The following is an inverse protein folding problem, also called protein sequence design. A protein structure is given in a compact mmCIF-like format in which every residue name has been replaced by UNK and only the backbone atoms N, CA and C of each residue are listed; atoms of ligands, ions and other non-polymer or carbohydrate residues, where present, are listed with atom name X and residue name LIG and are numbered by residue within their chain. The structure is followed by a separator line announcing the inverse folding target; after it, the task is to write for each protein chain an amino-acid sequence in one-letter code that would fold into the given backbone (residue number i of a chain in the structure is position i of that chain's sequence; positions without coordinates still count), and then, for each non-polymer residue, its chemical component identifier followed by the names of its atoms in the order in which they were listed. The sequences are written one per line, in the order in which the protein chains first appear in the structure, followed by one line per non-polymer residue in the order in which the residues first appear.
data_IF_372525835335
#
_entry.id   IF_372525835335
#
_cell.length_a   1.000
_cell.length_b   1.000
_cell.length_c   1.000
_cell.angle_alpha   90.00
_cell.angle_beta   90.00
_cell.angle_gamma   90.00
#
_symmetry.space_group_name_H-M   'P 1'
#
loop_
_entity.id
_entity.type
_entity.pdbx_description
1 polymer ?
#
# COMPACT_ATOMS: atom_id res chain seq x y z
N UNK A 1 71.83 -57.58 13.60
CA UNK A 1 71.30 -56.89 14.67
C UNK A 1 69.14 -56.87 13.76
N UNK A 2 69.01 -57.78 14.78
CA UNK A 2 67.19 -57.98 15.20
C UNK A 2 66.53 -56.81 14.98
N UNK A 3 65.30 -56.44 14.26
CA UNK A 3 64.33 -56.44 14.65
C UNK A 3 63.39 -56.71 13.69
N UNK A 4 61.98 -57.54 14.18
CA UNK A 4 60.83 -58.20 13.68
C UNK A 4 59.81 -56.93 12.95
N UNK A 5 58.47 -57.82 11.86
CA UNK A 5 57.93 -56.72 11.26
C UNK A 5 56.61 -56.38 12.44
N UNK A 6 55.74 -54.68 11.93
CA UNK A 6 54.78 -54.34 12.32
C UNK A 6 53.74 -54.32 10.90
N UNK A 7 52.51 -55.00 10.83
CA UNK A 7 51.68 -54.96 10.77
C UNK A 7 50.42 -54.40 10.63
N UNK A 8 50.22 -53.33 10.24
CA UNK A 8 49.11 -52.56 10.28
C UNK A 8 48.38 -52.18 9.45
N UNK A 9 47.37 -52.98 9.69
CA UNK A 9 46.09 -52.97 8.68
C UNK A 9 45.39 -51.99 9.08
N UNK A 10 44.92 -50.60 8.51
CA UNK A 10 43.76 -50.15 8.86
C UNK A 10 42.79 -49.86 7.80
N UNK A 11 41.45 -50.48 7.95
CA UNK A 11 40.60 -50.79 7.27
C UNK A 11 39.61 -49.28 6.90
N UNK A 12 40.43 -49.10 5.45
CA UNK A 12 39.23 -47.58 5.03
C UNK A 12 38.07 -47.81 4.82
N UNK A 13 36.93 -47.41 5.75
CA UNK A 13 35.44 -47.39 5.43
C UNK A 13 35.06 -45.98 4.98
N UNK A 14 34.98 -46.37 3.29
CA UNK A 14 34.33 -45.70 2.64
C UNK A 14 33.02 -44.79 2.34
N UNK A 15 32.48 -44.28 3.65
CA UNK A 15 31.25 -43.49 3.85
C UNK A 15 30.50 -43.03 2.46
N UNK A 16 30.15 -44.37 1.74
CA UNK A 16 29.49 -43.38 0.65
C UNK A 16 28.28 -42.44 0.74
N UNK A 17 28.62 -41.43 1.21
CA UNK A 17 27.25 -40.18 1.38
C UNK A 17 26.44 -40.25 -0.09
N UNK A 18 25.49 -40.61 -0.59
CA UNK A 18 24.48 -40.25 -1.41
C UNK A 18 24.13 -38.85 -1.04
N UNK A 19 24.44 -38.26 -2.58
CA UNK A 19 24.01 -36.62 -2.19
C UNK A 19 22.86 -37.15 -2.99
N UNK A 20 21.65 -36.85 -2.25
CA UNK A 20 20.49 -36.60 -2.84
C UNK A 20 20.31 -35.56 -3.77
N UNK A 21 19.84 -35.25 -4.99
CA UNK A 21 20.10 -34.50 -5.75
C UNK A 21 18.78 -33.65 -5.07
N UNK A 22 18.88 -32.74 -4.63
CA UNK A 22 17.79 -31.46 -4.18
C UNK A 22 17.20 -31.00 -5.66
N UNK A 23 16.15 -31.68 -5.95
CA UNK A 23 15.40 -31.14 -7.15
C UNK A 23 15.60 -29.42 -7.19
N UNK A 24 16.28 -29.10 -7.48
CA UNK A 24 15.94 -27.14 -7.50
C UNK A 24 14.89 -27.18 -8.40
N UNK A 25 13.39 -27.03 -8.15
CA UNK A 25 12.54 -26.68 -8.98
C UNK A 25 13.28 -25.49 -9.70
N UNK A 26 12.94 -25.44 -10.96
CA UNK A 26 12.91 -24.15 -11.91
C UNK A 26 12.67 -22.73 -11.05
N UNK A 27 13.90 -22.30 -11.04
CA UNK A 27 13.74 -20.81 -10.91
C UNK A 27 13.00 -19.78 -11.71
N UNK A 28 11.62 -20.00 -10.56
CA UNK A 28 10.26 -19.07 -11.09
C UNK A 28 11.17 -17.93 -11.32
N UNK A 29 11.43 -17.16 -12.30
CA UNK A 29 11.76 -15.46 -12.28
C UNK A 29 10.84 -14.77 -11.69
N UNK A 30 10.81 -13.77 -11.11
CA UNK A 30 9.61 -12.79 -10.67
C UNK A 30 8.77 -12.35 -11.85
N UNK A 31 7.71 -12.84 -11.91
CA UNK A 31 6.86 -11.82 -12.49
C UNK A 31 7.12 -10.38 -12.75
N UNK A 32 7.05 -9.55 -13.77
CA UNK A 32 7.29 -8.28 -13.33
C UNK A 32 5.95 -7.54 -12.65
N UNK A 33 6.30 -7.01 -11.59
CA UNK A 33 5.02 -5.57 -11.15
C UNK A 33 4.17 -5.62 -11.34
N UNK A 34 2.43 -5.63 -11.22
CA UNK A 34 1.96 -4.76 -12.10
C UNK A 34 1.20 -3.50 -11.70
N UNK A 35 1.19 -2.67 -11.99
CA UNK A 35 0.25 -1.40 -11.01
C UNK A 35 -0.12 -0.32 -11.70
N UNK A 36 -0.70 0.73 -11.15
CA UNK A 36 -1.50 1.69 -11.87
C UNK A 36 -2.33 2.63 -10.76
N UNK A 37 -1.68 4.00 -10.83
CA UNK A 37 -2.50 4.90 -10.27
C UNK A 37 -3.24 5.52 -11.01
N UNK A 38 -4.50 6.59 -10.24
CA UNK A 38 -4.82 7.96 -10.97
C UNK A 38 -5.55 8.71 -10.68
N UNK A 39 -5.36 9.89 -10.22
CA UNK A 39 -6.43 10.87 -9.73
C UNK A 39 -8.22 10.83 -10.58
N UNK A 40 -8.82 10.58 -9.75
CA UNK A 40 -10.61 10.80 -10.23
C UNK A 40 -10.65 11.92 -9.57
N UNK A 41 -10.51 13.39 -10.30
CA UNK A 41 -10.80 14.84 -10.33
C UNK A 41 -12.50 15.30 -10.18
N UNK A 42 -13.17 14.47 -11.25
CA UNK A 42 -14.04 14.69 -11.91
C UNK A 42 -15.10 13.36 -11.41
N UNK A 43 -15.55 12.85 -10.53
CA UNK A 43 -16.16 11.57 -10.23
C UNK A 43 -17.51 11.73 -10.50
N UNK A 44 -18.05 12.61 -11.54
CA UNK A 44 -19.32 12.57 -12.36
C UNK A 44 -19.41 12.11 -13.98
N UNK A 45 -18.12 11.97 -14.35
CA UNK A 45 -18.09 11.53 -16.12
C UNK A 45 -18.68 10.69 -16.19
N UNK A 46 -18.89 10.06 -17.69
CA UNK A 46 -19.43 8.88 -17.76
C UNK A 46 -18.47 8.05 -18.09
N UNK A 47 -18.69 6.56 -18.31
CA UNK A 47 -18.05 5.58 -18.64
C UNK A 47 -17.11 5.31 -19.35
N UNK A 48 -14.99 5.41 -18.80
CA UNK A 48 -15.02 5.18 -20.19
C UNK A 48 -14.34 6.51 -20.13
N UNK A 49 -14.35 7.53 -19.67
CA UNK A 49 -14.11 8.77 -19.73
C UNK A 49 -12.14 8.40 -19.44
N UNK A 50 -11.10 9.18 -20.35
CA UNK A 50 -9.92 9.66 -20.28
C UNK A 50 -9.82 10.11 -18.72
N UNK A 51 -8.86 9.59 -17.46
CA UNK A 51 -9.00 10.34 -16.22
C UNK A 51 -7.54 11.03 -16.27
N UNK A 52 -7.62 12.26 -15.62
CA UNK A 52 -6.23 13.16 -15.84
C UNK A 52 -5.16 13.03 -15.85
N UNK A 53 -4.68 13.08 -17.20
CA UNK A 53 -3.49 12.70 -17.71
C UNK A 53 -2.03 12.69 -17.18
N UNK A 54 -2.18 13.92 -16.30
CA UNK A 54 -0.81 14.65 -15.88
C UNK A 54 -0.84 13.79 -14.35
N UNK A 55 -1.91 12.85 -14.29
CA UNK A 55 -1.98 12.16 -12.60
C UNK A 55 -2.48 10.90 -12.35
N UNK A 56 -1.52 10.25 -13.49
CA UNK A 56 -2.27 8.73 -14.02
C UNK A 56 -0.83 8.25 -14.42
N UNK A 57 -0.56 6.95 -14.18
CA UNK A 57 0.71 6.29 -14.64
C UNK A 57 0.47 4.88 -13.89
N UNK A 58 1.10 3.78 -14.81
CA UNK A 58 1.41 2.30 -14.64
C UNK A 58 2.27 1.87 -15.63
N UNK A 59 2.28 0.37 -15.17
CA UNK A 59 3.59 -0.42 -15.41
C UNK A 59 3.26 -0.70 -17.56
N UNK A 60 1.89 -0.35 -17.54
CA UNK A 60 1.67 -0.89 -18.83
C UNK A 60 1.94 0.08 -19.71
N UNK A 61 2.11 1.53 -19.50
CA UNK A 61 2.90 2.55 -20.46
C UNK A 61 4.24 2.03 -21.04
N UNK A 62 5.11 1.41 -20.89
CA UNK A 62 6.62 0.74 -21.31
C UNK A 62 5.96 0.50 -22.75
N UNK A 63 5.42 -0.65 -22.53
CA UNK A 63 4.67 -1.30 -23.46
C UNK A 63 3.45 -0.73 -24.49
N UNK A 64 2.75 0.18 -24.14
CA UNK A 64 1.45 0.54 -24.12
C UNK A 64 1.56 1.92 -24.43
N UNK A 65 1.87 2.93 -25.20
CA UNK A 65 2.05 4.46 -24.74
C UNK A 65 0.86 5.14 -24.68
N UNK A 66 0.39 4.67 -25.59
CA UNK A 66 -0.98 5.38 -25.86
C UNK A 66 -2.09 5.01 -25.26
N UNK A 67 -2.12 4.40 -24.81
CA UNK A 67 -3.64 3.67 -23.60
C UNK A 67 -3.11 4.31 -21.96
N UNK A 68 -4.28 5.10 -20.89
CA UNK A 68 -4.77 5.49 -20.47
C UNK A 68 -5.93 4.58 -19.54
N UNK A 69 -5.18 5.02 -18.14
CA UNK A 69 -6.62 5.07 -17.34
C UNK A 69 -7.92 5.40 -17.84
N UNK A 70 -8.79 4.85 -17.81
CA UNK A 70 -10.07 5.24 -18.06
C UNK A 70 -10.91 5.42 -16.58
N UNK A 71 -11.81 5.85 -16.67
CA UNK A 71 -13.18 6.31 -15.76
C UNK A 71 -14.27 6.28 -15.79
N UNK A 72 -15.24 5.75 -14.61
CA UNK A 72 -16.90 7.01 -14.98
C UNK A 72 -17.42 6.39 -13.99
N UNK A 73 -18.96 7.25 -13.37
CA UNK A 73 -19.68 7.33 -12.27
C UNK A 73 -20.43 5.80 -13.05
N UNK A 74 -20.93 5.13 -12.20
CA UNK A 74 -22.12 4.03 -12.24
C UNK A 74 -22.84 4.02 -11.42
N UNK A 75 -23.21 4.73 -9.95
CA UNK A 75 -24.68 5.16 -9.52
C UNK A 75 -23.89 6.04 -8.71
N UNK A 76 -24.65 6.82 -7.60
CA UNK A 76 -24.40 7.53 -7.31
C UNK A 76 -23.27 7.18 -6.02
N UNK A 77 -22.27 8.63 -5.73
CA UNK A 77 -20.97 8.11 -4.89
C UNK A 77 -20.03 6.23 -5.45
N UNK A 78 -20.24 5.95 -6.53
CA UNK A 78 -19.86 4.94 -7.06
C UNK A 78 -19.31 5.18 -8.53
N UNK A 79 -17.51 4.67 -8.68
CA UNK A 79 -17.15 5.04 -9.43
C UNK A 79 -16.37 4.24 -10.26
N UNK A 80 -16.24 3.62 -11.18
CA UNK A 80 -15.31 2.51 -11.83
C UNK A 80 -13.84 3.24 -12.41
N UNK A 81 -12.74 2.61 -12.16
CA UNK A 81 -11.53 2.86 -12.63
C UNK A 81 -11.02 1.49 -13.25
N UNK A 82 -10.16 1.65 -14.32
CA UNK A 82 -9.68 0.79 -15.41
C UNK A 82 -8.72 1.41 -15.80
N UNK A 83 -7.42 0.15 -14.98
CA UNK A 83 -6.04 0.35 -15.48
C UNK A 83 -5.95 -0.47 -16.48
N UNK A 84 -5.36 0.08 -17.91
CA UNK A 84 -5.04 -1.15 -18.61
C UNK A 84 -3.93 -1.59 -19.04
N UNK A 85 -4.27 -3.31 -19.35
CA UNK A 85 -2.43 -3.89 -19.38
C UNK A 85 -2.06 -4.34 -18.29
N UNK A 86 -2.67 -4.25 -16.75
CA UNK A 86 -2.40 -5.02 -15.52
C UNK A 86 -3.02 -6.09 -15.20
N UNK A 87 -4.21 -6.21 -16.00
CA UNK A 87 -5.36 -7.50 -15.15
C UNK A 87 -4.63 -8.71 -15.21
N UNK A 88 -5.32 -9.34 -14.12
CA UNK A 88 -4.42 -10.68 -14.00
C UNK A 88 -5.45 -11.54 -13.36
N UNK A 89 -5.34 -13.01 -13.10
CA UNK A 89 -6.30 -13.41 -12.31
C UNK A 89 -5.53 -13.55 -10.84
N UNK A 90 -4.57 -13.40 -10.52
CA UNK A 90 -3.95 -13.14 -9.22
C UNK A 90 -4.81 -11.80 -9.10
N UNK A 91 -5.24 -11.74 -7.75
CA UNK A 91 -6.00 -10.53 -7.09
C UNK A 91 -4.51 -9.59 -6.85
N UNK A 92 -4.63 -8.20 -7.02
CA UNK A 92 -3.66 -7.36 -6.54
C UNK A 92 -4.48 -6.24 -5.15
N UNK A 93 -3.81 -5.72 -4.26
CA UNK A 93 -4.45 -4.51 -3.43
C UNK A 93 -4.73 -3.42 -4.06
N UNK A 94 -5.73 -2.53 -3.54
CA UNK A 94 -6.41 -1.65 -3.97
C UNK A 94 -6.03 -0.01 -2.42
N UNK A 95 -5.60 0.73 -2.60
CA UNK A 95 -5.51 1.65 -1.70
C UNK A 95 -6.23 2.91 -2.62
N UNK A 96 -7.18 3.59 -1.79
CA UNK A 96 -8.17 5.23 -2.36
C UNK A 96 -7.70 5.58 -1.06
N UNK A 97 -7.65 7.38 -1.61
CA UNK A 97 -8.09 8.07 -0.36
C UNK A 97 -8.96 9.44 -1.03
N UNK A 98 -9.70 10.06 -0.54
CA UNK A 98 -10.40 10.86 -0.67
C UNK A 98 -9.90 12.19 -1.32
N UNK A 99 -10.66 12.93 -1.81
CA UNK A 99 -10.09 14.09 -2.17
C UNK A 99 -11.24 15.15 -2.14
N UNK A 100 -11.31 15.96 -0.79
CA UNK A 100 -12.50 16.78 -0.82
C UNK A 100 -11.72 17.46 0.45
N UNK A 101 -12.85 18.77 0.94
CA UNK A 101 -12.28 19.99 1.77
C UNK A 101 -13.68 18.96 3.14
N UNK A 102 -14.64 17.79 2.91
CA UNK A 102 -15.57 17.78 3.60
C UNK A 102 -15.84 16.73 3.80
N UNK A 103 -15.88 16.09 5.51
CA UNK A 103 -15.46 14.33 5.75
C UNK A 103 -15.81 13.17 5.07
N UNK A 104 -15.56 13.06 3.83
CA UNK A 104 -16.00 11.78 2.48
C UNK A 104 -15.02 10.65 3.05
N UNK A 105 -15.24 9.83 2.77
CA UNK A 105 -14.56 8.66 2.98
C UNK A 105 -15.09 7.22 1.56
N UNK A 106 -13.82 7.47 1.41
CA UNK A 106 -14.11 6.34 0.16
C UNK A 106 -13.49 4.82 0.44
N UNK A 107 -14.46 3.87 0.19
CA UNK A 107 -13.89 2.25 0.35
C UNK A 107 -13.89 1.43 -0.89
N UNK A 108 -13.18 0.69 -0.92
CA UNK A 108 -13.06 -0.27 -2.36
C UNK A 108 -14.26 -1.50 -2.44
N UNK A 109 -14.92 -1.59 -3.38
CA UNK A 109 -16.18 -2.43 -3.51
C UNK A 109 -15.92 -3.78 -4.03
N UNK A 110 -15.09 -3.85 -5.07
CA UNK A 110 -14.51 -4.73 -5.83
C UNK A 110 -13.54 -4.47 -6.77
N UNK A 111 -12.33 -5.57 -6.76
CA UNK A 111 -11.68 -5.42 -7.96
C UNK A 111 -11.07 -6.62 -8.33
N UNK A 112 -10.91 -6.67 -9.99
CA UNK A 112 -10.68 -7.92 -10.37
C UNK A 112 -10.38 -7.37 -11.92
N UNK A 113 -9.80 -8.29 -12.83
CA UNK A 113 -9.61 -8.63 -14.16
C UNK A 113 -10.63 -8.37 -15.12
N UNK A 114 -10.96 -8.13 -16.39
CA UNK A 114 -11.41 -7.54 -16.98
C UNK A 114 -10.72 -7.56 -18.27
N UNK A 115 -10.85 -8.90 -19.23
CA UNK A 115 -9.76 -9.42 -20.09
C UNK A 115 -8.19 -8.70 -19.67
N UNK A 116 -7.64 -8.46 -20.36
CA UNK A 116 -6.35 -7.46 -20.15
C UNK A 116 -5.74 -6.97 -19.25
N UNK A 117 -7.27 -6.12 -18.74
CA UNK A 117 -7.24 -4.65 -17.66
C UNK A 117 -7.55 -4.84 -16.30
N UNK A 118 -7.39 -4.23 -15.42
CA UNK A 118 -7.87 -4.15 -13.87
C UNK A 118 -8.54 -3.08 -13.87
N UNK A 119 -9.86 -3.82 -13.44
CA UNK A 119 -11.43 -3.05 -13.19
C UNK A 119 -10.60 -2.93 -11.36
N UNK A 120 -11.20 -1.63 -10.94
CA UNK A 120 -11.65 -1.26 -9.46
C UNK A 120 -12.79 -0.82 -9.53
N UNK A 121 -13.52 -0.74 -8.43
CA UNK A 121 -14.85 -0.22 -8.02
C UNK A 121 -14.73 0.53 -6.93
N UNK A 122 -15.11 1.97 -6.68
CA UNK A 122 -14.80 2.58 -5.44
C UNK A 122 -16.39 3.09 -4.94
N UNK A 123 -16.31 3.12 -4.20
CA UNK A 123 -17.79 3.62 -3.52
C UNK A 123 -17.11 4.72 -2.30
N UNK A 124 -17.77 5.85 -2.49
CA UNK A 124 -17.73 7.33 -1.58
C UNK A 124 -18.83 7.33 -0.72
N UNK A 125 -18.91 8.23 0.61
CA UNK A 125 -19.84 8.62 1.46
C UNK A 125 -19.52 9.72 1.85
N UNK A 126 -20.56 10.53 2.24
CA UNK A 126 -20.28 11.76 3.01
C UNK A 126 -20.54 11.40 4.65
N UNK A 127 -20.04 12.13 5.01
CA UNK A 127 -20.23 11.96 6.53
C UNK A 127 -21.52 11.54 7.14
N UNK A 128 -22.17 10.05 7.83
CA UNK A 128 -22.98 9.43 8.14
C UNK A 128 -23.13 7.87 7.15
N UNK A 129 -22.32 8.10 6.12
CA UNK A 129 -22.50 6.91 5.09
C UNK A 129 -23.53 6.98 4.18
N UNK A 130 -23.97 8.50 3.80
CA UNK A 130 -24.62 8.22 2.31
C UNK A 130 -23.98 8.41 1.18
N UNK A 131 -24.13 7.52 0.35
CA UNK A 131 -23.53 7.97 -1.04
C UNK A 131 -23.17 9.12 -1.46
N UNK A 132 -22.03 9.71 -1.89
CA UNK A 132 -21.34 10.85 -2.32
C UNK A 132 -20.58 10.83 -3.44
N UNK A 133 -20.84 11.27 -4.76
CA UNK A 133 -19.68 12.08 -5.87
C UNK A 133 -18.49 12.81 -5.09
N UNK A 134 -17.33 12.10 -4.66
CA UNK A 134 -16.18 12.27 -4.27
C UNK A 134 -15.14 12.23 -5.45
N UNK A 135 -14.06 13.23 -5.56
CA UNK A 135 -12.61 12.96 -5.97
C UNK A 135 -11.84 12.25 -4.86
N UNK A 136 -11.19 11.51 -5.92
CA UNK A 136 -10.19 10.64 -4.74
C UNK A 136 -8.81 10.18 -5.67
N UNK A 137 -8.04 10.01 -5.01
CA UNK A 137 -6.61 9.35 -5.43
C UNK A 137 -6.70 7.60 -5.20
N UNK A 138 -6.63 6.83 -6.39
CA UNK A 138 -6.87 5.34 -6.31
C UNK A 138 -5.10 4.74 -6.95
N UNK A 139 -4.60 3.51 -6.15
CA UNK A 139 -3.37 2.28 -6.44
C UNK A 139 -4.14 1.37 -6.37
N UNK A 140 -3.41 0.48 -7.80
CA UNK A 140 -3.80 -0.83 -7.48
C UNK A 140 -2.10 -1.85 -7.92
N UNK A 141 -2.22 -2.44 -7.26
CA UNK A 141 -0.59 -3.03 -7.25
C UNK A 141 -0.63 -4.36 -6.67
N UNK A 142 0.40 -4.96 -7.79
CA UNK A 142 0.94 -6.33 -7.27
C UNK A 142 1.96 -6.60 -7.34
N UNK A 143 2.57 -6.67 -6.67
CA UNK A 143 4.31 -7.42 -6.62
C UNK A 143 4.62 -8.56 -6.64
N UNK A 144 5.63 -9.22 -6.75
CA UNK A 144 5.98 -10.66 -6.77
C UNK A 144 7.64 -10.67 -6.67
N UNK A 145 8.14 -12.07 -6.24
CA UNK A 145 9.41 -12.13 -5.96
C UNK A 145 10.02 -11.73 -4.86
N UNK A 146 11.73 -12.04 -4.87
CA UNK A 146 12.18 -11.57 -3.77
C UNK A 146 13.01 -10.33 -4.02
N UNK A 147 13.02 -9.59 -3.36
CA UNK A 147 13.73 -8.22 -3.65
C UNK A 147 15.01 -8.22 -2.24
N UNK A 148 16.30 -7.92 -2.77
CA UNK A 148 17.05 -7.58 -1.49
C UNK A 148 16.81 -6.34 -0.79
N UNK A 149 16.85 -6.71 0.79
CA UNK A 149 16.60 -5.54 1.41
C UNK A 149 17.33 -3.87 1.07
N UNK A 150 18.43 -4.16 0.87
CA UNK A 150 19.33 -3.24 0.34
C UNK A 150 18.61 -2.04 -0.87
N UNK A 151 17.43 -2.59 -1.53
CA UNK A 151 16.44 -1.95 -2.25
C UNK A 151 15.68 -1.54 -1.21
N UNK A 152 15.46 -1.42 -0.05
CA UNK A 152 14.37 -1.17 0.24
C UNK A 152 12.78 -2.08 0.85
N UNK A 153 12.07 -2.49 1.39
CA UNK A 153 10.93 -3.16 1.85
C UNK A 153 9.66 -2.86 1.37
N UNK A 154 9.21 -4.09 1.04
CA UNK A 154 7.74 -3.77 1.02
C UNK A 154 6.72 -5.14 0.72
N UNK A 155 5.70 -5.02 1.68
CA UNK A 155 4.76 -6.29 1.97
C UNK A 155 3.19 -5.99 1.72
N UNK A 156 2.17 -6.82 1.89
CA UNK A 156 0.80 -6.25 1.66
C UNK A 156 0.27 -7.58 2.05
N UNK A 157 -0.75 -7.28 2.54
CA UNK A 157 -2.18 -8.29 2.64
C UNK A 157 -3.30 -7.68 1.96
N UNK A 158 -4.15 -8.48 1.74
CA UNK A 158 -5.67 -8.44 1.47
C UNK A 158 -6.51 -9.80 2.78
N UNK A 159 -6.90 -9.01 3.17
CA UNK A 159 -7.36 -9.75 4.34
C UNK A 159 -9.13 -9.94 4.37
N UNK A 160 -9.75 -11.57 4.46
CA UNK A 160 -11.03 -11.58 4.95
C UNK A 160 -11.62 -10.32 6.07
N UNK A 161 -12.37 -10.48 6.47
CA UNK A 161 -13.82 -9.85 7.56
C UNK A 161 -13.12 -10.58 8.72
N UNK A 162 -13.16 -11.94 8.59
CA UNK A 162 -12.79 -12.93 9.40
C UNK A 162 -11.21 -13.05 9.72
N UNK A 163 -10.60 -12.47 9.29
CA UNK A 163 -8.97 -12.09 9.25
C UNK A 163 -8.25 -13.33 8.40
N UNK A 164 -8.65 -14.12 7.37
CA UNK A 164 -8.18 -15.04 6.24
C UNK A 164 -7.21 -14.28 5.39
N UNK A 165 -6.59 -15.00 4.76
CA UNK A 165 -5.60 -13.97 4.24
C UNK A 165 -6.15 -14.49 2.47
N UNK A 166 -6.53 -13.30 1.57
CA UNK A 166 -7.03 -13.72 0.74
C UNK A 166 -5.47 -13.32 -0.62
N UNK A 167 -5.07 -12.50 -0.46
CA UNK A 167 -3.29 -12.29 -1.07
C UNK A 167 -2.37 -11.95 0.07
N UNK A 168 -1.18 -12.13 -0.31
CA UNK A 168 -0.25 -11.81 0.83
C UNK A 168 1.17 -11.64 -0.42
N UNK A 169 1.50 -10.71 -0.36
CA UNK A 169 3.17 -10.48 -0.72
C UNK A 169 4.02 -9.89 0.14
N UNK A 170 5.08 -10.30 0.35
CA UNK A 170 6.04 -10.13 1.03
C UNK A 170 8.09 -10.24 0.47
N UNK A 171 8.23 -8.83 -0.04
CA UNK A 171 9.83 -8.85 -0.58
C UNK A 171 10.56 -9.53 -0.15
N UNK A 172 10.95 -9.55 1.22
CA UNK A 172 11.91 -10.18 1.87
C UNK A 172 11.97 -11.70 1.93
N UNK A 173 10.28 -12.49 1.62
CA UNK A 173 10.21 -13.73 1.14
C UNK A 173 9.95 -14.20 2.40
N UNK A 174 9.50 -13.29 3.81
CA UNK A 174 8.87 -13.46 4.72
C UNK A 174 7.50 -13.70 5.00
N UNK A 175 7.62 -14.60 6.17
CA UNK A 175 5.42 -14.77 6.24
C UNK A 175 4.67 -13.88 6.64
N UNK A 176 3.22 -13.37 5.94
CA UNK A 176 2.31 -12.34 6.14
C UNK A 176 1.38 -13.05 6.88
N UNK A 177 0.94 -12.42 8.21
CA UNK A 177 0.08 -13.58 8.78
C UNK A 177 -1.02 -12.06 9.77
N UNK A 178 -2.39 -12.33 9.40
CA UNK A 178 -3.35 -11.76 10.33
C UNK A 178 -3.90 -12.53 11.45
N UNK A 179 -4.11 -12.48 12.49
CA UNK A 179 -4.82 -12.61 13.52
C UNK A 179 -6.18 -11.89 13.63
N UNK A 180 -7.49 -11.95 13.99
CA UNK A 180 -8.41 -11.10 14.28
C UNK A 180 -8.74 -11.19 15.62
N UNK A 181 -8.87 -10.14 16.01
CA UNK A 181 -9.06 -9.77 17.35
C UNK A 181 -10.76 -9.63 17.58
N UNK A 182 -10.99 -8.59 18.50
CA UNK A 182 -12.69 -8.38 18.60
C UNK A 182 -13.33 -7.75 17.30
N UNK A 183 -14.60 -7.68 16.52
CA UNK A 183 -14.94 -7.29 15.47
C UNK A 183 -14.33 -6.04 15.62
N UNK A 184 -13.78 -5.97 14.26
CA UNK A 184 -13.10 -4.43 13.46
C UNK A 184 -11.90 -4.32 13.91
N UNK A 185 -11.23 -5.06 14.32
CA UNK A 185 -9.71 -5.09 15.05
C UNK A 185 -8.86 -6.16 14.56
N UNK A 186 -7.56 -5.96 14.02
CA UNK A 186 -6.67 -7.09 13.23
C UNK A 186 -5.39 -7.01 13.58
N UNK A 187 -4.22 -8.05 14.05
CA UNK A 187 -3.09 -7.77 14.35
C UNK A 187 -2.48 -8.58 13.09
N UNK A 188 -1.76 -7.67 12.32
CA UNK A 188 -0.91 -7.84 10.89
C UNK A 188 0.26 -8.01 11.25
N UNK A 189 0.93 -9.08 10.98
CA UNK A 189 2.47 -9.41 11.69
C UNK A 189 3.26 -9.42 9.59
N UNK A 190 4.06 -8.62 9.59
CA UNK A 190 4.80 -8.43 8.16
C UNK A 190 6.47 -8.95 8.50
N UNK A 191 6.86 -10.41 8.36
CA UNK A 191 7.73 -10.94 8.87
C UNK A 191 9.16 -10.21 8.02
N UNK A 192 10.65 -9.75 8.62
CA UNK A 192 11.59 -9.35 8.17
C UNK A 192 11.79 -8.12 7.31
N UNK A 193 10.37 -7.60 7.14
CA UNK A 193 10.17 -6.10 6.51
C UNK A 193 10.71 -5.01 7.23
N UNK A 194 10.88 -5.27 8.73
CA UNK A 194 11.32 -4.06 9.75
C UNK A 194 12.65 -4.06 9.30
N UNK A 195 13.23 -3.03 10.39
CA UNK A 195 14.77 -2.79 10.38
C UNK A 195 15.32 -2.72 11.83
N UNK A 196 16.30 -2.37 12.70
CA UNK A 196 16.79 -2.54 13.99
C UNK A 196 16.89 -1.18 14.21
N UNK A 197 16.18 -0.58 13.52
CA UNK A 197 16.23 0.82 14.69
C UNK A 197 14.98 1.39 14.55
N UNK A 198 14.35 1.09 15.34
CA UNK A 198 12.47 1.52 16.05
C UNK A 198 11.45 1.29 14.46
N UNK A 199 10.58 2.58 14.70
CA UNK A 199 9.87 2.46 13.74
C UNK A 199 10.35 3.24 12.35
N UNK A 200 10.05 2.37 11.26
CA UNK A 200 10.57 2.86 10.02
C UNK A 200 10.01 2.47 8.86
N UNK A 201 9.69 3.03 7.55
CA UNK A 201 8.98 2.84 6.91
C UNK A 201 7.28 3.90 7.18
N UNK A 202 6.28 3.41 6.19
CA UNK A 202 5.22 3.29 6.26
C UNK A 202 3.83 2.41 5.75
N UNK A 203 2.73 2.82 5.99
CA UNK A 203 1.49 1.86 6.04
C UNK A 203 0.80 2.39 5.43
N UNK A 204 -0.34 2.01 4.78
CA UNK A 204 -1.86 2.65 3.72
C UNK A 204 -2.36 1.37 4.19
N UNK A 205 -3.57 1.39 4.84
CA UNK A 205 -5.01 0.38 4.53
C UNK A 205 -5.92 0.77 3.95
N UNK A 206 -6.96 0.18 3.49
CA UNK A 206 -8.09 0.44 2.47
C UNK A 206 -9.38 -0.36 3.29
N UNK A 207 -10.43 0.17 3.32
CA UNK A 207 -11.41 -1.41 3.63
C UNK A 207 -12.17 -1.62 2.00
N UNK A 208 -11.86 -2.86 2.32
CA UNK A 208 -12.89 -3.66 1.03
C UNK A 208 -14.63 -3.92 1.92
N UNK A 209 -15.78 -3.57 1.29
CA UNK A 209 -17.23 -3.63 1.76
C UNK A 209 -17.85 -3.91 0.56
N UNK A 210 -19.02 -4.88 0.97
CA UNK A 210 -20.21 -4.90 -0.13
C UNK A 210 -20.91 -3.37 -0.25
N UNK A 211 -21.13 -2.61 -1.30
CA UNK A 211 -22.15 -1.78 -1.99
C UNK A 211 -23.02 -1.87 -0.66
N UNK A 212 -23.84 -0.62 -0.24
CA UNK A 212 -24.45 0.08 1.19
C UNK A 212 -23.96 -0.73 2.42
N UNK A 213 -22.69 -0.82 2.90
CA UNK A 213 -22.29 -0.93 4.11
C UNK A 213 -21.06 -0.37 4.22
N UNK A 214 -21.34 1.12 4.38
CA UNK A 214 -19.90 1.78 4.40
C UNK A 214 -18.94 1.66 5.55
N UNK A 215 -17.45 1.02 5.29
CA UNK A 215 -16.54 0.92 6.08
C UNK A 215 -14.85 2.02 5.70
N UNK A 216 -14.75 2.16 7.11
CA UNK A 216 -13.04 2.48 6.90
C UNK A 216 -12.11 2.36 7.45
N UNK A 217 -11.02 1.46 7.22
CA UNK A 217 -10.08 0.87 8.18
C UNK A 217 -8.97 1.98 7.73
N UNK A 218 -8.26 1.90 9.33
CA UNK A 218 -7.05 2.72 9.78
C UNK A 218 -6.36 1.92 10.83
N UNK A 219 -4.76 2.55 11.05
CA UNK A 219 -4.57 1.99 11.93
C UNK A 219 -4.58 2.42 13.36
N UNK A 220 -4.88 1.32 14.42
CA UNK A 220 -4.54 2.01 15.85
C UNK A 220 -3.26 2.43 16.04
N UNK A 221 -2.34 1.48 16.13
CA UNK A 221 -0.93 1.52 16.18
C UNK A 221 0.05 0.57 15.16
N UNK A 222 1.34 0.72 15.36
CA UNK A 222 2.24 0.18 14.32
C UNK A 222 3.43 0.34 15.05
N UNK A 223 4.47 -0.35 14.76
CA UNK A 223 5.73 -0.36 14.58
C UNK A 223 6.16 -2.20 15.13
N UNK A 224 7.53 -1.93 14.97
CA UNK A 224 8.62 -3.16 14.53
C UNK A 224 8.02 -4.03 15.79
N UNK A 225 8.66 -5.42 15.65
CA UNK A 225 8.61 -6.33 16.64
C UNK A 225 9.40 -7.57 16.70
N UNK A 226 10.76 -7.24 16.85
CA UNK A 226 12.31 -7.93 16.43
C UNK A 226 12.30 -7.15 14.86
N UNK A 227 12.60 -8.00 14.01
CA UNK A 227 12.85 -7.56 12.31
C UNK A 227 11.13 -7.69 11.97
N UNK A 228 10.50 -8.09 12.34
CA UNK A 228 8.88 -7.65 11.93
C UNK A 228 8.70 -6.17 11.90
N UNK A 229 7.50 -6.30 11.22
CA UNK A 229 6.54 -5.34 11.46
C UNK A 229 5.20 -5.53 11.86
N UNK A 230 4.96 -5.20 12.96
CA UNK A 230 3.28 -5.45 13.81
C UNK A 230 2.27 -4.73 13.56
N UNK A 231 1.47 -4.56 12.86
CA UNK A 231 -0.02 -3.01 12.73
C UNK A 231 -1.17 -3.68 13.13
N UNK A 232 -1.62 -2.87 14.07
CA UNK A 232 -3.12 -3.11 14.71
C UNK A 232 -4.16 -1.77 13.75
N UNK A 233 -4.36 -2.69 13.05
CA UNK A 233 -5.45 -2.66 11.70
C UNK A 233 -7.33 -2.27 12.62
N UNK A 234 -8.13 -1.54 12.66
CA UNK A 234 -9.19 -0.88 13.36
C UNK A 234 -10.33 -0.60 12.03
N UNK A 235 -11.02 -1.13 12.10
CA UNK A 235 -12.22 -0.76 11.18
C UNK A 235 -13.41 -0.40 11.45
N UNK A 236 -13.87 0.41 11.01
CA UNK A 236 -15.01 1.21 11.93
C UNK A 236 -16.01 1.29 10.85
N UNK A 237 -17.76 1.09 11.01
CA UNK A 237 -19.04 1.58 10.05
C UNK A 237 -19.20 2.97 9.95
N UNK A 238 -19.94 3.37 9.40
CA UNK A 238 -20.40 5.05 9.71
C UNK A 238 -21.12 5.91 10.96
N UNK A 239 -21.39 4.75 11.76
CA UNK A 239 -21.95 5.20 12.82
C UNK A 239 -20.55 5.06 14.04
N UNK A 240 -19.74 5.11 13.47
CA UNK A 240 -18.69 5.07 14.33
C UNK A 240 -17.83 3.97 15.15
N UNK A 241 -18.55 2.66 14.76
CA UNK A 241 -18.54 0.99 15.50
C UNK A 241 -17.60 0.14 15.42
N UNK A 242 -16.70 -0.13 15.90
CA UNK A 242 -16.20 -1.47 15.14
C UNK A 242 -16.30 -2.10 14.78
N UNK A 243 -16.41 -2.32 13.62
CA UNK A 243 -16.91 -3.93 12.67
C UNK A 243 -15.79 -4.73 11.89
N UNK A 244 -16.24 -5.63 11.84
CA UNK A 244 -15.12 -6.29 10.89
C UNK A 244 -15.86 -6.68 9.46
N UNK A 245 -14.51 -5.94 8.94
CA UNK A 245 -14.30 -5.48 7.26
C UNK A 245 -13.26 -6.50 6.59
N UNK A 246 -12.94 -7.11 5.41
CA UNK A 246 -12.44 -6.46 4.81
C UNK A 246 -11.04 -5.61 4.43
N UNK A 247 -10.09 -5.80 4.29
CA UNK A 247 -9.14 -4.61 4.02
C UNK A 247 -8.03 -5.07 3.27
N UNK A 248 -7.69 -4.15 2.41
CA UNK A 248 -5.99 -3.83 2.27
C UNK A 248 -4.71 -3.36 3.24
N UNK A 249 -4.03 -3.86 3.05
CA UNK A 249 -2.98 -3.25 4.19
C UNK A 249 -1.56 -3.40 2.92
N UNK A 250 -0.53 -2.05 3.04
CA UNK A 250 0.66 -2.53 2.79
C UNK A 250 1.67 -1.76 3.83
N UNK A 251 2.94 -2.12 3.71
CA UNK A 251 4.07 -2.00 3.84
C UNK A 251 5.54 -1.21 3.11
N UNK A 252 5.93 -0.30 2.89
CA UNK A 252 6.81 0.41 2.28
C UNK A 252 7.82 1.00 3.11
N UNK A 253 8.99 0.35 3.22
CA UNK A 253 10.40 1.22 3.61
C UNK A 253 11.56 1.43 2.93
N UNK A 254 12.15 2.79 2.82
CA UNK A 254 13.06 2.79 1.78
C UNK A 254 12.55 2.38 0.65
N UNK A 255 11.43 2.77 -0.24
CA UNK A 255 10.78 1.61 -1.18
C UNK A 255 9.56 2.74 -1.36
N UNK A 256 8.78 2.59 -2.95
CA UNK A 256 7.71 3.15 -2.61
C UNK A 256 6.41 2.69 -2.13
N UNK A 257 5.93 3.36 -2.32
CA UNK A 257 3.84 2.50 -1.74
C UNK A 257 3.38 1.09 -2.70
N UNK A 258 3.67 1.89 -4.13
CA UNK A 258 3.84 0.85 -4.77
C UNK A 258 4.20 -0.46 -5.08
N UNK A 259 5.16 -0.45 -4.30
CA UNK A 259 6.65 -1.67 -4.06
C UNK A 259 7.49 -2.30 -5.16
N UNK A 260 6.85 -1.55 -6.87
CA UNK A 260 8.09 -1.76 -7.41
C UNK A 260 9.44 -1.85 -7.52
N UNK A 261 10.20 -2.59 -7.88
CA UNK A 261 11.89 -2.50 -7.79
C UNK A 261 12.10 -1.32 -8.72
N UNK A 262 11.75 -1.47 -10.36
CA UNK A 262 11.90 -0.16 -11.07
C UNK A 262 10.76 1.01 -11.31
N UNK A 263 10.80 1.84 -12.13
CA UNK A 263 9.74 3.11 -11.91
C UNK A 263 8.53 2.74 -10.85
N UNK A 264 8.34 3.38 -10.02
CA UNK A 264 8.46 4.81 -9.63
C UNK A 264 9.70 4.82 -8.87
N UNK A 265 11.24 5.72 -9.08
CA UNK A 265 12.27 5.84 -8.12
C UNK A 265 12.21 7.17 -7.19
N UNK A 266 11.35 8.44 -7.62
CA UNK A 266 11.29 9.49 -6.85
C UNK A 266 9.89 8.83 -5.94
N UNK A 267 10.02 9.06 -5.00
CA UNK A 267 8.71 8.67 -3.65
C UNK A 267 9.35 9.15 -2.34
N UNK A 268 8.44 9.22 -1.06
CA UNK A 268 8.60 9.58 0.11
C UNK A 268 7.69 9.24 0.83
N UNK A 269 7.33 8.79 1.94
CA UNK A 269 6.64 8.87 3.08
C UNK A 269 7.17 9.55 4.36
N UNK A 270 5.46 9.97 5.13
CA UNK A 270 5.47 10.53 6.34
C UNK A 270 4.80 9.66 7.36
N UNK A 271 5.40 9.45 8.40
CA UNK A 271 4.49 9.67 9.76
C UNK A 271 5.35 10.53 11.15
N UNK A 272 4.31 10.73 11.98
CA UNK A 272 4.49 11.90 13.15
C UNK A 272 5.17 11.13 14.15
N UNK A 273 5.98 10.00 14.01
CA UNK A 273 7.05 9.41 14.56
C UNK A 273 8.35 9.81 14.73
N UNK A 274 8.65 10.40 13.43
CA UNK A 274 10.32 11.35 13.22
C UNK A 274 10.55 9.88 12.73
N UNK A 275 12.32 10.43 12.81
CA UNK A 275 13.24 9.18 12.32
C UNK A 275 12.82 8.64 11.04
N UNK A 276 13.44 7.25 10.87
CA UNK A 276 13.18 6.67 9.89
C UNK A 276 11.46 6.44 9.35
N UNK A 277 10.48 7.35 9.62
CA UNK A 277 9.28 7.18 9.32
C UNK A 277 8.83 8.29 8.39
N UNK A 278 10.12 9.57 8.17
CA UNK A 278 10.05 10.51 7.76
C UNK A 278 11.03 10.08 6.08
N UNK A 279 10.50 9.97 4.94
CA UNK A 279 11.71 9.82 4.27
C UNK A 279 11.29 10.13 2.76
N UNK A 280 12.23 10.69 1.75
CA UNK A 280 12.22 11.13 0.59
C UNK A 280 13.51 10.50 -0.08
N UNK A 281 13.24 9.81 -1.56
CA UNK A 281 14.10 9.41 -2.30
C UNK A 281 13.87 10.56 -3.60
N UNK A 282 15.07 11.64 -3.58
CA UNK A 282 16.08 11.00 -3.65
C UNK A 282 17.17 11.58 -2.56
N UNK A 283 16.58 12.61 -1.88
CA UNK A 283 17.37 13.40 -0.34
C UNK A 283 17.66 12.69 0.65
N UNK A 284 16.74 11.83 1.37
CA UNK A 284 16.74 10.76 2.93
C UNK A 284 16.07 10.95 3.70
N UNK A 285 16.29 10.80 4.40
CA UNK A 285 15.96 10.76 6.44
C UNK A 285 15.26 12.32 6.48
N UNK A 286 14.26 12.67 7.20
CA UNK A 286 14.30 13.79 8.03
C UNK A 286 13.57 15.10 7.08
N UNK A 287 13.70 14.95 5.84
CA UNK A 287 13.44 16.31 5.14
C UNK A 287 12.30 16.25 4.53
N UNK A 288 11.06 16.14 4.80
CA UNK A 288 9.64 15.93 4.83
C UNK A 288 9.34 17.25 5.54
N UNK A 289 8.31 18.33 5.33
CA UNK A 289 8.47 18.89 6.46
C UNK A 289 6.80 19.12 6.77
N UNK A 290 6.58 19.31 7.82
CA UNK A 290 4.78 19.52 8.10
C UNK A 290 5.00 21.27 9.18
N UNK A 291 3.60 21.66 8.42
CA UNK A 291 3.08 22.95 9.22
C UNK A 291 1.34 22.83 9.12
N UNK A 292 1.56 24.00 10.29
CA UNK A 292 -0.18 24.10 10.07
C UNK A 292 -1.21 23.49 11.26
N UNK A 293 -2.42 23.11 10.95
CA UNK A 293 -2.90 22.46 11.79
C UNK A 293 -4.33 23.75 11.86
N UNK A 294 -5.75 22.99 12.03
CA UNK A 294 -6.25 21.72 12.16
C UNK A 294 -5.66 21.22 10.51
N UNK A 295 -5.58 21.82 9.37
CA UNK A 295 -5.42 21.51 7.84
C UNK A 295 -3.85 21.55 7.79
N UNK A 296 -3.26 20.38 7.90
CA UNK A 296 -1.93 20.31 7.54
C UNK A 296 -1.42 20.47 6.45
N UNK A 297 0.30 21.13 6.12
CA UNK A 297 0.59 21.07 5.14
C UNK A 297 1.86 20.00 5.64
N UNK A 298 2.24 19.00 4.08
CA UNK A 298 3.43 18.46 3.92
C UNK A 298 3.91 18.70 2.67
N UNK A 299 5.32 19.06 3.15
CA UNK A 299 5.78 19.35 1.88
C UNK A 299 7.03 17.94 1.95
N UNK A 300 7.09 17.65 0.83
CA UNK A 300 7.90 16.15 -0.13
C UNK A 300 8.46 17.12 -1.02
N UNK A 301 10.36 17.66 -0.38
CA UNK A 301 11.28 18.54 -1.54
C UNK A 301 11.02 16.87 -2.84
N UNK A 302 11.56 18.09 -3.66
CA UNK A 302 12.31 17.31 -5.31
C UNK A 302 11.12 16.06 -5.47
N UNK A 303 10.14 15.96 -5.26
CA UNK A 303 9.28 14.58 -5.83
C UNK A 303 8.56 15.18 -6.70
N UNK A 304 8.40 16.80 -7.25
CA UNK A 304 7.03 17.41 -8.38
C UNK A 304 8.27 17.01 -9.72
N UNK A 305 8.23 16.12 -10.12
CA UNK A 305 8.52 15.41 -11.48
C UNK A 305 7.74 15.46 -12.22
N UNK A 306 7.40 14.05 -12.59
CA UNK A 306 5.82 13.50 -13.33
C UNK A 306 4.83 13.05 -12.53
N UNK A 307 4.01 12.68 -13.61
CA UNK A 307 3.07 12.09 -13.12
C UNK A 307 2.76 11.78 -11.64
N UNK A 308 2.36 12.22 -10.72
CA UNK A 308 2.49 11.86 -9.32
C UNK A 308 0.96 10.88 -8.64
N UNK A 309 1.05 10.59 -7.72
CA UNK A 309 0.27 9.86 -6.76
C UNK A 309 0.42 10.33 -5.11
N UNK A 310 -0.53 10.63 -4.12
CA UNK A 310 -0.32 10.50 -2.82
C UNK A 310 -1.10 9.75 -2.47
N UNK A 311 -1.32 9.15 -1.01
CA UNK A 311 -2.36 8.54 -0.37
C UNK A 311 -2.43 9.03 1.02
N UNK A 312 -3.24 8.91 1.99
CA UNK A 312 -3.19 9.19 3.01
C UNK A 312 -3.95 8.36 3.96
N UNK A 313 -3.82 7.90 5.31
CA UNK A 313 -4.84 7.26 6.28
C UNK A 313 -4.16 8.04 7.77
N UNK A 314 -5.31 8.32 8.49
CA UNK A 314 -5.64 7.79 9.66
C UNK A 314 -4.67 7.17 10.83
N UNK A 315 -4.49 7.57 11.79
CA UNK A 315 -3.65 6.54 12.81
C UNK A 315 -4.06 7.20 14.08
N UNK A 316 -4.52 6.13 14.82
CA UNK A 316 -5.27 5.93 16.66
C UNK A 316 -6.47 5.17 16.89
N UNK A 317 -7.14 5.15 18.03
CA UNK A 317 -7.68 4.09 18.51
C UNK A 317 -9.20 4.30 18.35
N UNK A 318 -9.89 5.85 17.97
CA UNK A 318 -10.87 6.34 17.63
C UNK A 318 -11.35 5.97 16.35
N UNK A 319 -12.79 6.90 15.21
CA UNK A 319 -13.64 6.32 14.46
C UNK A 319 -12.89 7.50 13.80
N UNK A 320 -11.91 8.51 13.69
CA UNK A 320 -11.16 9.19 13.19
C UNK A 320 -10.81 8.95 12.04
N UNK A 321 -10.63 9.69 10.66
CA UNK A 321 -10.12 9.39 9.73
C UNK A 321 -9.67 10.61 8.89
N UNK A 322 -8.85 10.34 8.17
CA UNK A 322 -7.98 11.59 7.23
C UNK A 322 -8.27 11.65 6.02
N UNK A 323 -7.95 12.86 5.07
CA UNK A 323 -7.77 12.30 3.30
C UNK A 323 -7.67 13.84 3.16
N UNK A 324 -7.10 14.34 1.81
CA UNK A 324 -6.54 15.23 0.92
C UNK A 324 -7.96 16.03 1.25
N UNK A 325 -7.26 17.65 0.78
CA UNK A 325 -8.11 18.47 0.95
C UNK A 325 -8.62 19.23 -0.14
N UNK A 326 -7.57 18.89 -1.07
CA UNK A 326 -7.69 18.82 -2.82
C UNK A 326 -6.28 18.10 -3.59
N UNK A 327 -6.16 18.00 -4.54
CA UNK A 327 -4.87 17.33 -5.57
C UNK A 327 -4.06 18.65 -4.84
N UNK A 328 -2.77 17.51 -4.75
CA UNK A 328 -1.87 18.16 -4.00
C UNK A 328 -1.09 18.90 -5.12
N UNK A 329 -0.32 19.99 -5.04
CA UNK A 329 0.04 21.22 -5.80
C UNK A 329 1.57 20.97 -5.86
N UNK A 330 2.40 21.66 -6.80
CA UNK A 330 3.31 21.82 -6.85
C UNK A 330 4.53 23.31 -7.14
N UNK A 331 5.20 24.02 -6.03
CA UNK A 331 6.20 24.70 -5.97
C UNK A 331 7.51 24.31 -6.18
N UNK A 332 7.80 25.12 -7.04
CA UNK A 332 8.79 24.53 -7.83
C UNK A 332 8.79 23.26 -8.22
N UNK A 333 10.48 22.22 -7.37
CA UNK A 333 10.70 20.83 -7.29
C UNK A 333 10.40 20.21 -6.11
N UNK A 334 8.95 20.81 -5.36
CA UNK A 334 8.44 20.41 -4.39
C UNK A 334 7.31 20.09 -4.56
N UNK A 335 6.30 18.99 -3.94
CA UNK A 335 5.45 18.63 -3.69
C UNK A 335 4.60 18.78 -2.61
N UNK A 336 3.56 19.29 -2.56
CA UNK A 336 2.94 19.82 -1.53
C UNK A 336 1.48 18.98 -1.19
N UNK A 337 0.99 18.43 -0.36
CA UNK A 337 0.24 17.85 -0.22
C UNK A 337 -0.60 18.63 1.26
N UNK A 338 -1.57 18.96 1.08
CA UNK A 338 -2.37 19.40 2.31
C UNK A 338 -3.60 17.94 2.70
N UNK A 339 -3.50 18.25 3.79
CA UNK A 339 -4.13 16.89 4.55
C UNK A 339 -5.09 17.18 5.78
N UNK A 340 -6.11 16.60 5.89
CA UNK A 340 -7.64 17.36 6.30
C UNK A 340 -7.88 15.61 7.19
N UNK A 341 -8.44 15.95 8.33
CA UNK A 341 -9.09 14.95 9.59
C UNK A 341 -10.04 15.29 10.34
N UNK A 342 -11.16 14.36 10.33
CA UNK A 342 -12.55 14.73 11.14
C UNK A 342 -12.84 13.21 11.78
N UNK A 343 -13.63 13.58 12.94
CA UNK A 343 -14.43 13.02 13.31
C UNK A 343 -15.46 12.39 12.99
N UNK A 344 -16.08 11.01 13.54
CA UNK A 344 -17.35 10.31 12.28
C UNK A 344 -18.16 11.54 12.27
N UNK A 345 -18.75 12.66 12.92
CA UNK A 345 -19.39 13.50 12.26
C UNK A 345 -19.61 14.21 11.23
N UNK A 346 -18.00 13.95 10.89
CA UNK A 346 -17.24 14.72 9.60
C UNK A 346 -16.98 16.22 10.27
N UNK A 347 -16.63 16.74 11.42
CA UNK A 347 -16.43 17.96 11.38
C UNK A 347 -14.70 17.92 11.82
N UNK A 348 -14.05 18.80 11.62
CA UNK A 348 -12.69 18.86 11.68
C UNK A 348 -12.12 18.78 13.08
N UNK A 349 -10.99 17.97 13.23
CA UNK A 349 -10.05 17.69 14.25
C UNK A 349 -8.52 17.65 14.07
N UNK A 350 -7.82 17.38 15.03
CA UNK A 350 -6.38 17.38 14.98
C UNK A 350 -6.43 15.96 14.64
N UNK A 351 -5.53 15.34 14.30
CA UNK A 351 -5.59 13.83 14.50
C UNK A 351 -4.30 13.37 13.44
N UNK A 352 -3.62 12.12 14.44
CA UNK A 352 -2.08 11.98 13.19
C UNK A 352 -2.86 10.63 12.43
N UNK A 353 -1.95 10.91 11.40
CA UNK A 353 -1.65 10.38 9.80
C UNK A 353 -0.78 9.78 9.08
N UNK A 354 -0.65 8.80 8.40
CA UNK A 354 0.90 8.95 7.56
C UNK A 354 0.31 9.11 5.72
N UNK A 355 1.45 9.62 5.35
CA UNK A 355 1.38 9.61 4.24
C UNK A 355 2.52 9.61 3.47
N UNK A 356 2.12 8.96 2.18
CA UNK A 356 2.76 8.64 1.45
C UNK A 356 2.27 9.32 0.15
N UNK A 357 3.95 9.94 -0.65
CA UNK A 357 3.57 10.05 -2.17
C UNK A 357 5.03 9.52 -2.93
N UNK A 358 4.71 9.73 -4.58
CA UNK A 358 5.21 8.91 -5.28
C UNK A 358 4.85 9.92 -6.58
N UNK A 359 5.97 9.22 -7.26
CA UNK A 359 6.21 10.29 -8.77
C UNK A 359 6.54 9.19 -9.55
N UNK A 360 5.98 9.56 -10.72
CA UNK A 360 6.35 8.40 -12.09
C UNK A 360 8.19 7.97 -12.18
N UNK A 361 8.89 8.90 -12.41
CA UNK A 361 10.08 9.06 -12.79
C UNK A 361 11.36 7.87 -11.59
#
# INVERSE_FOLDING_TARGET
MRFRPLILAFALVAALVTVVPTNSGPAQAAAADRWGFALVDNPTVPTWTVLNTTRQWGSWKPGFPGLWALGGKIAAGRFQVRFPQVGTSVPGIVHVTPVNRTGHYCEVVNSGPAGTDQLVVVQCHAPGGTPSDTAFTILWTLSSGIVPVSQGTHAYVRSTAAGGIVQAYNSTGGGVGVLPGPPGQYQVTLAGVGGTAGPAGNLQVTAISTAGAPRRCKFANWGPSGLDIVAIVTCFNQAGVLTATEFNLSYHRERSVIGSFAPPKFFGYFSPFGGQTNFNYPIGFGVNTLSGGPVWQLVYPQLAVTETHAQVVAQGTGPEYCHLTWPWTYVGLDANVSIICFNNAGTVVPYRFLSTFTSKD
#
